data_IF_627425554037
#
_entry.id   IF_627425554037
#
_cell.length_a   1.000
_cell.length_b   1.000
_cell.length_c   1.000
_cell.angle_alpha   90.00
_cell.angle_beta   90.00
_cell.angle_gamma   90.00
#
_symmetry.space_group_name_H-M   'P 1'
#
loop_
_entity.id
_entity.type
_entity.pdbx_description
1 polymer ?
#
# COMPACT_ATOMS: atom_id res chain seq x y z
N UNK A 1 0.08 16.15 -7.39
CA UNK A 1 -0.48 15.51 -7.11
C UNK A 1 -2.04 15.30 -7.38
N UNK A 2 -1.89 13.44 -7.14
CA UNK A 2 -3.11 13.15 -7.22
C UNK A 2 -3.72 11.97 -6.32
N UNK A 3 -4.97 11.70 -5.65
CA UNK A 3 -5.76 11.01 -4.67
C UNK A 3 -5.90 9.62 -5.72
N UNK A 4 -5.86 8.59 -5.27
CA UNK A 4 -6.44 6.79 -5.65
C UNK A 4 -6.62 6.38 -4.27
N UNK A 5 -7.79 5.46 -4.92
CA UNK A 5 -8.07 4.13 -3.78
C UNK A 5 -6.43 3.33 -4.43
N UNK A 6 -5.93 2.88 -3.17
CA UNK A 6 -4.78 1.54 -3.65
C UNK A 6 -5.38 0.58 -2.80
N UNK A 7 -5.29 -0.75 -3.93
CA UNK A 7 -5.51 -2.04 -3.03
C UNK A 7 -4.09 -2.67 -2.50
N UNK A 8 -4.20 -3.19 -1.49
CA UNK A 8 -3.29 -3.98 -0.66
C UNK A 8 -3.82 -5.22 -0.08
N UNK A 9 -2.82 -5.86 0.25
CA UNK A 9 -2.70 -7.17 0.60
C UNK A 9 -1.61 -7.29 2.35
N UNK A 10 -2.40 -8.21 2.93
CA UNK A 10 -1.57 -8.30 3.95
C UNK A 10 -0.63 -9.26 4.34
N UNK A 11 0.20 -9.12 4.53
CA UNK A 11 1.18 -10.06 4.62
C UNK A 11 1.54 -11.18 5.75
N UNK A 12 2.02 -12.49 6.11
CA UNK A 12 1.91 -12.78 7.17
C UNK A 12 0.35 -13.98 7.77
N UNK A 13 -0.77 -13.09 7.44
CA UNK A 13 -2.18 -13.66 7.72
C UNK A 13 -2.16 -14.93 6.76
N UNK A 14 -2.67 -16.11 7.64
CA UNK A 14 -2.66 -17.17 6.44
C UNK A 14 -3.33 -16.91 5.66
N UNK A 15 -2.72 -17.57 4.63
CA UNK A 15 -3.04 -17.54 3.03
C UNK A 15 -4.54 -17.81 2.89
N UNK A 16 -5.51 -17.80 3.66
CA UNK A 16 -7.04 -17.75 3.57
C UNK A 16 -7.73 -16.37 3.18
N UNK A 17 -7.50 -15.90 3.28
CA UNK A 17 -7.87 -13.77 3.86
C UNK A 17 -7.36 -13.50 2.48
N UNK A 18 -8.12 -13.79 1.25
CA UNK A 18 -7.80 -12.87 -0.26
C UNK A 18 -8.73 -11.17 -0.09
N UNK A 19 -8.53 -11.26 1.50
CA UNK A 19 -9.32 -9.59 1.40
C UNK A 19 -8.46 -8.66 1.12
N UNK A 20 -9.25 -8.08 0.40
CA UNK A 20 -8.32 -6.84 0.31
C UNK A 20 -8.69 -5.89 0.33
N UNK A 21 -7.65 -5.15 1.40
CA UNK A 21 -7.69 -3.98 1.93
C UNK A 21 -7.45 -2.79 1.17
N UNK A 22 -8.40 -1.58 1.53
CA UNK A 22 -8.57 -0.61 0.79
C UNK A 22 -7.76 0.39 1.44
N UNK A 23 -6.47 1.23 0.58
CA UNK A 23 -5.85 2.74 1.29
C UNK A 23 -6.28 4.00 0.23
N UNK A 24 -5.81 4.91 0.72
CA UNK A 24 -5.87 5.81 0.18
C UNK A 24 -4.38 6.50 -0.17
N UNK A 25 -4.09 6.44 -1.75
CA UNK A 25 -2.58 6.65 -2.04
C UNK A 25 -2.41 8.30 -2.32
N UNK A 26 -1.69 8.97 -1.85
CA UNK A 26 -1.08 10.44 -2.59
C UNK A 26 -0.03 9.94 -3.72
N UNK A 27 -0.49 10.23 -5.04
CA UNK A 27 0.57 10.46 -6.55
C UNK A 27 1.43 11.32 -6.38
N UNK A 28 2.04 11.47 -7.08
CA UNK A 28 3.15 12.37 -7.97
C UNK A 28 4.08 11.87 -8.97
N UNK A 29 3.54 12.08 -10.08
CA UNK A 29 4.07 11.42 -11.08
C UNK A 29 4.12 10.27 -11.43
N UNK A 30 2.56 9.67 -11.49
CA UNK A 30 2.36 8.34 -11.06
C UNK A 30 2.92 7.64 -9.85
N UNK A 31 4.20 7.90 -9.38
CA UNK A 31 5.00 7.39 -8.06
C UNK A 31 3.60 7.32 -6.67
N UNK A 32 3.54 6.71 -6.35
CA UNK A 32 2.69 6.29 -4.75
C UNK A 32 3.92 7.14 -3.24
N UNK A 33 3.75 7.73 -2.79
CA UNK A 33 4.78 9.07 -2.07
C UNK A 33 3.59 9.01 -1.20
N UNK A 34 2.97 8.78 -0.38
CA UNK A 34 1.91 8.56 0.91
C UNK A 34 1.19 7.52 0.45
N UNK A 35 0.64 6.71 1.61
CA UNK A 35 -0.17 5.80 1.40
C UNK A 35 -0.85 5.88 3.19
N UNK A 36 -2.08 5.91 3.21
CA UNK A 36 -2.79 6.04 4.23
C UNK A 36 -4.78 4.85 4.87
N UNK A 37 -4.33 4.43 5.74
CA UNK A 37 -5.52 3.59 6.01
C UNK A 37 -6.97 4.16 6.14
N UNK A 38 -8.13 3.81 6.21
CA UNK A 38 -9.09 3.98 6.98
C UNK A 38 -9.04 4.96 8.05
N UNK A 39 -8.43 4.33 8.90
CA UNK A 39 -8.32 5.56 10.45
C UNK A 39 -7.34 7.24 10.43
N UNK A 40 -6.99 6.98 9.17
CA UNK A 40 -5.88 8.20 8.59
C UNK A 40 -4.63 7.93 8.96
N UNK A 41 -4.14 6.91 9.70
CA UNK A 41 -3.20 6.39 9.59
C UNK A 41 -1.95 5.76 8.37
N UNK A 42 -0.46 7.00 8.40
CA UNK A 42 0.13 7.02 7.44
C UNK A 42 1.21 5.58 7.65
N UNK A 43 1.42 4.67 6.23
CA UNK A 43 1.87 3.32 6.22
C UNK A 43 3.17 4.18 5.82
N UNK A 44 3.98 3.37 5.57
CA UNK A 44 5.73 3.82 5.25
C UNK A 44 6.42 3.00 4.45
N UNK A 45 6.85 3.19 3.35
CA UNK A 45 7.47 2.59 2.29
C UNK A 45 8.54 1.59 3.49
N UNK A 46 8.40 0.37 2.87
CA UNK A 46 9.83 -0.48 2.82
C UNK A 46 10.76 -0.28 1.26
N UNK A 47 11.99 1.02 1.63
CA UNK A 47 12.65 0.83 0.32
C UNK A 47 13.29 -0.54 -0.28
N UNK A 48 12.77 -0.33 -1.83
CA UNK A 48 13.62 -0.75 -2.91
C UNK A 48 12.29 -2.20 -2.85
N UNK A 49 11.37 -1.76 -2.78
CA UNK A 49 10.06 -3.01 -2.11
C UNK A 49 8.85 -2.35 -2.50
N UNK A 50 8.02 -3.22 -2.56
CA UNK A 50 6.45 -3.49 -2.79
C UNK A 50 5.39 -2.90 -1.70
N UNK A 51 6.30 -3.15 -0.64
CA UNK A 51 5.79 -3.32 0.75
C UNK A 51 5.35 -2.18 1.61
N UNK A 52 4.50 -1.98 1.91
CA UNK A 52 4.57 -0.80 3.14
C UNK A 52 4.26 -1.30 4.40
N UNK A 53 4.61 -0.61 5.42
CA UNK A 53 4.59 -1.13 6.79
C UNK A 53 3.69 -0.28 7.77
N UNK A 54 2.86 -0.41 8.69
CA UNK A 54 1.91 0.37 9.65
C UNK A 54 3.04 0.27 10.61
N UNK A 55 3.21 1.88 11.27
CA UNK A 55 4.48 2.20 12.34
C UNK A 55 3.68 1.60 13.77
N UNK A 56 4.21 1.59 14.57
CA UNK A 56 3.80 0.59 15.74
C UNK A 56 2.90 -0.49 15.90
N UNK A 57 3.19 -1.34 14.61
CA UNK A 57 2.36 -2.58 14.54
C UNK A 57 3.67 -3.80 13.75
N UNK A 58 2.86 -4.84 13.94
CA UNK A 58 3.71 -6.03 12.92
C UNK A 58 3.27 -5.96 11.80
N UNK A 59 1.92 -5.03 11.09
CA UNK A 59 1.50 -4.84 9.91
C UNK A 59 2.34 -4.79 8.74
N UNK A 60 2.44 -5.91 7.55
CA UNK A 60 3.21 -4.68 6.67
C UNK A 60 2.03 -5.58 5.56
N UNK A 61 2.08 -4.80 4.32
CA UNK A 61 1.32 -4.58 3.60
C UNK A 61 2.13 -4.63 1.82
N UNK A 62 1.67 -5.84 1.22
CA UNK A 62 1.72 -5.66 -0.40
C UNK A 62 0.94 -4.66 -1.03
N UNK A 63 1.52 -3.98 -1.43
CA UNK A 63 0.41 -2.66 -2.48
C UNK A 63 0.36 -3.07 -4.29
N UNK A 64 -0.80 -3.18 -4.20
CA UNK A 64 -0.94 -3.57 -5.98
C UNK A 64 -1.08 -1.63 -6.56
N UNK A 65 0.19 -1.47 -6.66
CA UNK A 65 -0.19 -0.30 -7.60
C UNK A 65 -0.50 -0.51 -9.02
N UNK A 66 -1.40 -0.14 -9.54
CA UNK A 66 -1.72 -0.50 -10.76
C UNK A 66 -0.70 0.30 -11.96
N UNK A 67 0.11 1.82 -11.63
CA UNK A 67 0.97 2.55 -11.86
C UNK A 67 2.09 1.81 -12.07
N UNK A 68 2.70 1.28 -11.37
CA UNK A 68 4.08 0.58 -11.30
C UNK A 68 3.89 -0.84 -11.83
N UNK A 69 2.62 -2.00 -12.06
CA UNK A 69 2.60 -3.18 -12.55
C UNK A 69 2.52 -2.59 -14.53
N UNK A 70 1.93 -1.84 -14.99
CA UNK A 70 2.68 -1.38 -16.25
C UNK A 70 3.82 -0.80 -16.69
N UNK A 71 5.06 -0.66 -15.63
CA UNK A 71 6.35 -0.63 -16.82
C UNK A 71 7.12 -1.91 -17.37
N UNK A 72 7.21 -1.53 -18.57
CA UNK A 72 7.76 -2.70 -19.66
C UNK A 72 9.14 -3.64 -19.18
#
# INVERSE_FOLDING_TARGET
MSIHVVQAHQMYHEYQSNEKIIFVGIYSDHQLMELFNNYNQQLFRILDTYQWFLPNTEEVYFVQDEFEQNKP
#
